data_IF_999184258531
#
_entry.id   IF_999184258531
#
_cell.length_a   1.000
_cell.length_b   1.000
_cell.length_c   1.000
_cell.angle_alpha   90.00
_cell.angle_beta   90.00
_cell.angle_gamma   90.00
#
_symmetry.space_group_name_H-M   'P 1'
#
loop_
_entity.id
_entity.type
_entity.pdbx_description
1 polymer ?
#
# COMPACT_ATOMS: atom_id res chain seq x y z
N UNK A 1 -10.87 -13.43 6.44
CA UNK A 1 -10.49 -12.47 5.19
C UNK A 1 -9.95 -13.70 4.20
N UNK A 2 -10.43 -13.23 2.99
CA UNK A 2 -10.16 -14.38 1.78
C UNK A 2 -9.26 -14.22 1.46
N UNK A 3 -8.13 -15.76 0.77
CA UNK A 3 -7.00 -15.35 0.75
C UNK A 3 -7.49 -14.85 -0.99
N UNK A 4 -6.15 -13.67 -0.77
CA UNK A 4 -5.93 -12.98 -1.74
C UNK A 4 -4.34 -13.53 -2.81
N UNK A 5 -5.23 -14.21 -3.97
CA UNK A 5 -3.95 -14.91 -4.49
C UNK A 5 -3.22 -13.32 -5.04
N UNK A 6 -2.05 -13.74 -5.91
CA UNK A 6 -1.36 -12.97 -6.42
C UNK A 6 -1.66 -12.46 -7.67
N UNK A 7 -1.85 -13.09 -8.38
CA UNK A 7 -2.75 -13.45 -9.62
C UNK A 7 -3.36 -12.72 -9.72
N UNK A 8 -4.61 -12.73 -9.10
CA UNK A 8 -6.12 -11.92 -9.05
C UNK A 8 -5.96 -10.79 -8.24
N UNK A 9 -4.54 -10.32 -7.48
CA UNK A 9 -4.56 -8.63 -7.42
C UNK A 9 -3.62 -8.21 -8.56
N UNK A 10 -2.82 -8.60 -9.19
CA UNK A 10 -2.25 -8.35 -10.27
C UNK A 10 -3.09 -7.78 -11.36
N UNK A 11 -4.42 -8.69 -12.05
CA UNK A 11 -4.93 -8.51 -12.81
C UNK A 11 -6.23 -7.40 -12.60
N UNK A 12 -5.83 -7.14 -10.93
CA UNK A 12 -6.76 -5.71 -10.71
C UNK A 12 -5.86 -4.49 -10.96
N UNK A 13 -4.82 -4.80 -11.19
CA UNK A 13 -3.44 -3.89 -11.03
C UNK A 13 -3.16 -2.88 -10.07
N UNK A 14 -3.19 -4.06 -8.75
CA UNK A 14 -3.19 -3.89 -7.53
C UNK A 14 -1.28 -4.15 -7.03
N UNK A 15 -1.17 -3.62 -5.68
CA UNK A 15 -0.11 -4.06 -5.45
C UNK A 15 -0.02 -5.61 -4.55
N UNK A 16 0.51 -6.91 -4.76
CA UNK A 16 0.14 -8.25 -3.84
C UNK A 16 1.25 -7.76 -2.84
N UNK A 17 0.41 -7.49 -1.77
CA UNK A 17 1.59 -7.29 -0.24
C UNK A 17 1.60 -8.73 0.59
N UNK A 18 2.26 -9.49 0.47
CA UNK A 18 2.11 -10.67 1.33
C UNK A 18 2.15 -10.77 3.08
N UNK A 19 2.78 -9.68 3.21
CA UNK A 19 1.90 -8.87 4.75
C UNK A 19 1.89 -8.14 4.96
N UNK A 20 0.66 -7.22 4.02
CA UNK A 20 -0.12 -6.16 3.70
C UNK A 20 -1.26 -5.88 4.75
N UNK A 21 -1.29 -6.86 5.66
CA UNK A 21 -2.15 -6.39 6.77
C UNK A 21 -1.60 -5.50 8.04
N UNK A 22 -2.14 -5.19 8.84
CA UNK A 22 -2.02 -4.47 10.10
C UNK A 22 -1.22 -4.76 11.03
N UNK A 23 -1.19 -6.56 11.24
CA UNK A 23 -0.43 -7.24 12.09
C UNK A 23 0.64 -7.72 11.19
N UNK A 24 1.03 -7.71 9.61
CA UNK A 24 1.89 -8.36 8.85
C UNK A 24 1.69 -10.03 8.60
N UNK A 25 0.67 -10.74 8.91
CA UNK A 25 0.80 -12.25 9.12
C UNK A 25 -0.28 -12.68 8.12
N UNK A 26 -0.87 -11.61 7.06
CA UNK A 26 -1.61 -12.00 5.90
C UNK A 26 -1.14 -11.28 4.51
N UNK A 27 -1.23 -11.70 3.85
CA UNK A 27 -1.57 -11.43 2.31
C UNK A 27 -2.60 -10.46 2.57
N UNK A 28 -2.32 -8.99 1.50
CA UNK A 28 -3.32 -8.10 0.81
C UNK A 28 -3.17 -7.70 -0.30
N UNK A 29 -3.93 -7.27 -0.89
CA UNK A 29 -4.46 -6.38 -2.69
C UNK A 29 -4.29 -5.10 -2.25
N UNK A 30 -3.10 -4.43 -2.36
CA UNK A 30 -3.38 -3.03 -2.19
C UNK A 30 -3.38 -2.19 -3.06
N UNK A 31 -4.41 -0.87 -3.38
CA UNK A 31 -4.45 -0.17 -4.63
C UNK A 31 -3.35 1.03 -4.67
N UNK A 32 -3.19 1.00 -6.11
CA UNK A 32 -1.56 2.04 -6.41
C UNK A 32 -2.22 3.42 -5.64
N UNK A 33 -1.33 4.04 -4.81
CA UNK A 33 -1.50 5.80 -5.06
C UNK A 33 -0.07 6.42 -5.83
N UNK A 34 -0.50 7.12 -6.88
CA UNK A 34 0.74 7.40 -7.74
C UNK A 34 1.15 8.73 -6.59
N UNK A 35 2.65 9.62 -7.51
CA UNK A 35 3.06 10.02 -6.50
C UNK A 35 2.57 11.57 -6.44
N UNK A 36 2.32 12.74 -5.55
CA UNK A 36 1.54 13.48 -5.15
C UNK A 36 0.18 12.90 -4.72
N UNK A 37 -0.26 11.71 -4.53
CA UNK A 37 -1.47 11.57 -4.29
C UNK A 37 -1.35 11.61 -2.80
N UNK A 38 -2.45 11.27 -1.88
CA UNK A 38 -2.23 11.54 -0.68
C UNK A 38 -2.44 9.85 0.13
N UNK A 39 -1.65 9.84 0.73
CA UNK A 39 -1.56 8.39 1.56
C UNK A 39 -1.84 8.39 3.00
N UNK A 40 -2.43 9.63 3.64
CA UNK A 40 -3.00 10.00 5.08
C UNK A 40 -3.70 8.48 5.51
N UNK A 41 -4.71 7.82 4.64
CA UNK A 41 -5.50 6.93 5.05
C UNK A 41 -4.38 5.19 5.63
N UNK A 42 -3.37 5.24 4.94
CA UNK A 42 -2.34 4.64 5.13
C UNK A 42 -1.86 4.20 6.59
N UNK A 43 -2.36 5.56 7.48
CA UNK A 43 -1.33 5.52 8.68
C UNK A 43 -2.38 5.75 9.46
N UNK A 44 -3.72 5.33 9.72
CA UNK A 44 -4.85 4.79 10.83
C UNK A 44 -3.91 4.16 11.05
N UNK A 45 -4.34 3.87 12.37
CA UNK A 45 -3.87 2.69 13.44
C UNK A 45 -5.42 1.61 13.78
N UNK A 46 -4.99 0.46 13.18
CA UNK A 46 -6.66 0.01 13.44
C UNK A 46 -7.09 -0.31 12.45
N UNK A 47 -7.35 0.23 10.77
CA UNK A 47 -7.59 -0.03 9.72
C UNK A 47 -6.61 -0.75 8.90
N UNK A 48 -6.43 -1.93 8.21
CA UNK A 48 -5.60 -2.56 7.63
C UNK A 48 -5.78 -1.73 6.18
N UNK A 49 -4.55 -1.77 5.74
CA UNK A 49 -4.18 -0.90 4.30
C UNK A 49 -4.94 -1.31 3.25
N UNK A 50 -5.73 -0.50 2.60
CA UNK A 50 -6.39 -0.42 1.41
C UNK A 50 -5.62 -0.02 0.08
N UNK A 51 -4.53 0.72 0.50
CA UNK A 51 -4.16 1.27 -0.53
C UNK A 51 -2.16 1.52 -0.22
N UNK A 52 -1.74 1.14 -1.04
CA UNK A 52 -0.13 1.62 -0.83
C UNK A 52 0.84 2.66 -2.00
N UNK A 53 1.69 3.56 -1.66
CA UNK A 53 2.22 4.15 -2.56
C UNK A 53 2.70 3.12 -3.73
N UNK A 54 2.73 3.53 -5.14
CA UNK A 54 3.24 3.05 -6.25
C UNK A 54 4.56 2.30 -5.78
N UNK A 55 5.10 1.42 -6.85
CA UNK A 55 6.74 0.84 -6.37
C UNK A 55 7.13 2.09 -6.55
N UNK A 56 8.38 2.46 -6.45
CA UNK A 56 9.17 3.48 -6.06
C UNK A 56 9.12 4.55 -4.90
N UNK A 57 8.08 4.59 -4.36
CA UNK A 57 7.30 5.61 -3.78
C UNK A 57 7.20 4.98 -2.53
N UNK A 58 6.91 6.48 -1.39
CA UNK A 58 6.99 6.03 0.28
C UNK A 58 5.59 7.10 0.54
N UNK A 59 5.08 6.76 1.57
CA UNK A 59 4.19 7.25 2.32
C UNK A 59 5.15 8.63 2.91
N UNK A 60 5.36 9.93 2.78
CA UNK A 60 5.70 10.83 3.62
C UNK A 60 4.51 11.17 4.66
N UNK A 61 5.07 10.83 6.26
CA UNK A 61 4.72 11.01 6.91
C UNK A 61 4.09 13.08 7.57
N UNK A 62 4.88 13.92 7.18
CA UNK A 62 4.31 15.30 7.08
C UNK A 62 3.93 15.54 6.34
N UNK A 63 3.72 15.58 4.54
CA UNK A 63 2.86 15.63 4.04
C UNK A 63 1.64 14.84 3.90
N UNK A 64 1.94 13.65 4.48
CA UNK A 64 0.84 12.58 4.00
C UNK A 64 0.90 12.27 2.46
N UNK A 65 1.22 12.24 1.34
CA UNK A 65 1.36 12.26 0.27
C UNK A 65 2.28 11.03 -0.45
N UNK A 66 2.55 10.30 -1.17
CA UNK A 66 3.15 9.70 -1.97
C UNK A 66 4.73 9.98 -2.70
N UNK A 67 5.42 10.01 -2.15
CA UNK A 67 6.85 11.02 -2.63
C UNK A 67 7.71 9.55 -3.01
N UNK A 68 8.93 10.07 -4.17
CA UNK A 68 9.84 9.19 -4.38
C UNK A 68 10.78 8.28 -3.16
N UNK A 69 10.85 7.69 -3.40
CA UNK A 69 12.10 7.03 -2.33
C UNK A 69 13.66 7.21 -2.92
N UNK A 70 14.09 8.58 -2.67
CA UNK A 70 15.51 9.02 -3.08
C UNK A 70 16.06 8.34 -1.90
N UNK A 71 16.68 7.55 -2.87
CA UNK A 71 17.91 6.37 -1.76
C UNK A 71 18.73 7.70 -1.99
N UNK A 72 18.84 8.43 -0.62
CA UNK A 72 20.36 9.08 -0.07
C UNK A 72 21.32 8.37 0.87
#
# INVERSE_FOLDING_TARGET
MPSVSRDACKDKNGIFNEHGTYCGCCPACLNKIAEGQSCGITLLKGVPPKAQCAPGLRCDTTSHTCVQIVIG
#
